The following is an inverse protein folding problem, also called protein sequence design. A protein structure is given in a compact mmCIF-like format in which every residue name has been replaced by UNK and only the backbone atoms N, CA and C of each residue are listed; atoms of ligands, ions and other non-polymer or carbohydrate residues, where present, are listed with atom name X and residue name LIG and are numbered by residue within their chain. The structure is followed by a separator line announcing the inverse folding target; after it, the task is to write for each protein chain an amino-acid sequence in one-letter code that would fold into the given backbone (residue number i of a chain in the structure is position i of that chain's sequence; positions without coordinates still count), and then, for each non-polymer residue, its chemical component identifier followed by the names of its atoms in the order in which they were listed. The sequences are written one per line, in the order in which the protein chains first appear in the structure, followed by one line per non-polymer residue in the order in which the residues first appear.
data_IF_636880804504
#
_entry.id   IF_636880804504
#
_cell.length_a   1.000
_cell.length_b   1.000
_cell.length_c   1.000
_cell.angle_alpha   90.00
_cell.angle_beta   90.00
_cell.angle_gamma   90.00
#
_symmetry.space_group_name_H-M   'P 1'
#
loop_
_entity.id
_entity.type
_entity.pdbx_description
1 polymer ?
#
# COMPACT_ATOMS: atom_id res chain seq x y z
N UNK A 1 5.93 -19.96 -0.97
CA UNK A 1 5.32 -18.86 -1.27
C UNK A 1 3.17 -18.52 -0.58
N UNK A 2 3.53 -17.76 -0.70
CA UNK A 2 2.15 -17.67 -0.34
C UNK A 2 0.79 -18.11 -1.28
N UNK A 3 -0.32 -18.47 -1.54
CA UNK A 3 -1.85 -18.38 -1.87
C UNK A 3 -2.28 -17.10 -2.05
N UNK A 4 -2.85 -16.86 -2.97
CA UNK A 4 -3.97 -16.02 -3.30
C UNK A 4 -4.89 -16.16 -1.98
N UNK A 5 -5.11 -17.19 -1.51
CA UNK A 5 -6.32 -17.64 -0.61
C UNK A 5 -5.58 -16.85 0.56
N UNK A 6 -4.37 -17.11 0.93
CA UNK A 6 -3.78 -17.04 2.61
C UNK A 6 -3.48 -15.46 2.38
N UNK A 7 -2.99 -14.46 1.39
CA UNK A 7 -3.14 -13.24 1.44
C UNK A 7 -4.69 -12.38 1.45
N UNK A 8 -5.32 -13.06 0.93
CA UNK A 8 -6.60 -12.73 1.01
C UNK A 8 -7.37 -12.29 2.35
N UNK A 9 -6.97 -13.56 3.50
CA UNK A 9 -7.50 -13.88 4.22
C UNK A 9 -6.27 -13.00 5.29
N UNK A 10 -5.19 -12.63 5.34
CA UNK A 10 -4.63 -11.65 5.80
C UNK A 10 -5.29 -10.10 5.54
N UNK A 11 -5.72 -9.52 4.23
CA UNK A 11 -6.35 -8.51 4.48
C UNK A 11 -8.06 -8.43 4.84
N UNK A 12 -8.33 -9.44 5.02
CA UNK A 12 -9.98 -10.03 5.58
C UNK A 12 -9.91 -9.51 7.39
N UNK A 13 -8.67 -10.37 8.22
CA UNK A 13 -8.28 -10.26 9.26
C UNK A 13 -8.42 -9.03 9.76
N UNK A 14 -7.10 -7.94 8.65
CA UNK A 14 -7.02 -6.64 8.44
C UNK A 14 -8.19 -5.59 8.60
N UNK A 15 -9.15 -6.18 7.47
CA UNK A 15 -10.52 -5.03 7.31
C UNK A 15 -11.27 -5.34 8.56
N UNK A 16 -11.30 -6.76 9.61
CA UNK A 16 -12.16 -7.12 10.83
C UNK A 16 -11.81 -6.43 11.67
N UNK A 17 -10.64 -5.92 12.13
CA UNK A 17 -9.69 -5.48 12.91
C UNK A 17 -10.24 -3.68 13.12
N UNK A 18 -9.68 -3.50 11.72
CA UNK A 18 -9.68 -2.28 11.40
C UNK A 18 -11.37 -1.22 11.61
N UNK A 19 -12.02 -1.99 10.93
CA UNK A 19 -13.21 -1.72 11.13
C UNK A 19 -14.27 -1.73 11.99
N UNK A 20 -13.54 -2.79 13.18
CA UNK A 20 -14.25 -3.32 14.11
C UNK A 20 -13.64 -1.54 15.38
N UNK A 21 -12.45 -1.56 14.62
CA UNK A 21 -12.00 -0.23 15.93
C UNK A 21 -12.39 1.29 15.08
N UNK A 22 -13.09 0.58 14.45
CA UNK A 22 -14.09 2.82 13.44
C UNK A 22 -12.86 3.33 13.07
N UNK A 23 -11.47 2.35 12.83
CA UNK A 23 -10.71 2.85 11.73
C UNK A 23 -10.75 3.17 10.18
N UNK A 24 -9.99 4.32 10.21
CA UNK A 24 -10.05 4.57 8.32
C UNK A 24 -8.70 4.08 7.48
N UNK A 25 -9.03 3.57 6.72
CA UNK A 25 -7.52 2.54 6.38
C UNK A 25 -7.99 2.07 4.74
N UNK A 26 -6.49 2.23 4.16
CA UNK A 26 -6.93 1.38 3.01
C UNK A 26 -5.78 0.84 2.19
N UNK A 27 -5.85 -0.04 1.54
CA UNK A 27 -4.65 -0.77 0.85
C UNK A 27 -3.48 0.30 0.28
N UNK A 28 -2.48 0.01 0.48
CA UNK A 28 -0.86 0.77 -0.43
C UNK A 28 -0.10 0.07 -1.39
N UNK A 29 0.39 0.38 -1.70
CA UNK A 29 2.12 -0.13 -2.63
C UNK A 29 1.13 -1.43 -3.70
N UNK A 30 2.34 -2.38 -3.48
CA UNK A 30 2.24 -3.51 -3.63
C UNK A 30 0.57 -3.71 -3.91
N UNK A 31 -0.32 -3.85 -3.03
CA UNK A 31 -1.12 -4.68 -2.95
C UNK A 31 -2.26 -3.92 -3.52
N UNK A 32 -1.78 -2.60 -3.24
CA UNK A 32 -3.33 -1.53 -3.92
C UNK A 32 -2.54 -1.62 -5.84
N UNK A 33 -1.45 -1.96 -6.22
CA UNK A 33 -1.67 -2.05 -7.16
C UNK A 33 -2.28 -3.71 -7.80
N UNK A 34 -1.99 -4.19 -6.96
CA UNK A 34 -2.79 -6.00 -7.19
C UNK A 34 -3.81 -5.56 -7.13
N UNK A 35 -4.90 -4.97 -6.10
CA UNK A 35 -6.24 -4.84 -6.04
C UNK A 35 -6.76 -4.26 -7.31
N UNK A 36 -6.31 -2.99 -8.01
CA UNK A 36 -6.75 -2.10 -8.69
C UNK A 36 -6.51 -3.27 -10.42
N UNK A 37 -5.43 -3.54 -10.40
CA UNK A 37 -5.14 -4.58 -11.44
C UNK A 37 -6.00 -5.86 -12.01
N UNK A 38 -6.32 -6.54 -10.62
CA UNK A 38 -6.36 -7.75 -11.05
C UNK A 38 -8.24 -7.95 -10.01
N UNK A 39 -8.17 -7.53 -9.01
CA UNK A 39 -9.05 -7.33 -7.84
C UNK A 39 -8.65 -8.36 -6.83
N UNK A 40 -7.31 -8.99 -7.17
CA UNK A 40 -6.50 -9.98 -6.12
C UNK A 40 -5.39 -9.84 -6.32
N UNK A 41 -4.63 -10.95 -5.25
CA UNK A 41 -2.74 -10.72 -5.60
C UNK A 41 -2.15 -11.03 -6.68
N UNK A 42 -3.38 -11.80 -7.47
CA UNK A 42 -2.42 -12.46 -8.40
C UNK A 42 -3.34 -12.40 -9.77
N UNK A 43 -3.20 -12.44 -11.07
CA UNK A 43 -3.51 -12.80 -11.88
C UNK A 43 -3.35 -13.51 -13.38
N UNK A 44 -4.02 -14.56 -13.99
CA UNK A 44 -3.21 -15.25 -15.03
C UNK A 44 -3.56 -14.44 -16.16
N UNK A 45 -2.63 -14.81 -17.01
CA UNK A 45 -2.00 -14.09 -18.03
C UNK A 45 -1.63 -15.23 -19.65
N UNK A 46 -1.77 -14.72 -20.57
CA UNK A 46 -1.20 -15.93 -22.12
C UNK A 46 -0.29 -16.96 -21.10
N UNK A 47 -0.68 -17.76 -22.24
CA UNK A 47 -0.05 -19.35 -22.51
C UNK A 47 0.40 -19.92 -20.72
N UNK A 48 -0.66 -19.49 -19.86
CA UNK A 48 -0.79 -20.10 -18.23
C UNK A 48 0.20 -19.72 -17.06
N UNK A 49 0.81 -17.98 -18.19
CA UNK A 49 1.32 -17.42 -16.94
C UNK A 49 0.52 -16.75 -15.98
N UNK A 50 1.63 -16.29 -15.17
CA UNK A 50 0.28 -15.63 -13.81
C UNK A 50 1.45 -14.24 -13.39
N UNK A 51 0.82 -13.14 -13.32
CA UNK A 51 1.13 -11.93 -12.94
C UNK A 51 0.87 -12.00 -11.36
N UNK A 52 2.00 -12.14 -10.40
CA UNK A 52 2.04 -12.04 -8.90
C UNK A 52 2.67 -10.88 -8.93
N UNK A 53 1.84 -10.04 -7.86
CA UNK A 53 2.09 -8.48 -7.25
C UNK A 53 2.40 -8.22 -6.69
N UNK A 54 1.85 -8.94 -5.45
CA UNK A 54 2.72 -8.70 -4.28
C UNK A 54 2.65 -9.87 -3.75
N UNK A 55 3.69 -10.33 -2.27
CA UNK A 55 3.80 -11.21 -1.22
C UNK A 55 3.96 -10.59 -0.18
N UNK A 56 3.38 -9.57 0.44
CA UNK A 56 2.61 -8.97 1.53
C UNK A 56 2.08 -8.30 1.44
N UNK A 57 0.99 -7.97 2.86
CA UNK A 57 0.12 -6.93 2.55
C UNK A 57 0.16 -5.32 2.98
N UNK A 58 0.47 -4.39 2.53
CA UNK A 58 0.63 -2.87 2.75
C UNK A 58 -0.58 -2.01 2.79
N UNK A 59 -0.85 -1.60 3.81
CA UNK A 59 -2.02 -0.95 4.53
C UNK A 59 -1.05 0.62 4.93
N UNK A 60 -2.20 1.39 5.05
CA UNK A 60 -2.05 2.73 5.20
C UNK A 60 -3.75 3.33 6.76
N UNK A 61 -3.50 3.51 7.41
CA UNK A 61 -4.51 3.53 8.32
C UNK A 61 -4.36 4.78 8.88
N UNK A 62 -5.39 5.70 8.94
CA UNK A 62 -5.70 7.15 9.11
C UNK A 62 -5.77 7.79 10.71
N UNK A 63 -4.74 8.39 11.60
CA UNK A 63 -4.88 8.37 12.49
C UNK A 63 -5.14 10.32 12.81
N UNK A 64 -6.31 10.34 13.96
CA UNK A 64 -6.28 11.36 14.47
C UNK A 64 -4.90 12.27 15.14
N UNK A 65 -3.90 11.92 14.91
CA UNK A 65 -3.05 12.73 15.96
C UNK A 65 -1.72 11.36 15.82
N UNK A 66 -0.54 11.95 15.98
CA UNK A 66 0.66 11.00 16.01
C UNK A 66 0.48 10.58 17.59
N UNK A 67 0.42 10.98 18.44
CA UNK A 67 -0.41 10.51 19.86
C UNK A 67 -1.14 9.32 19.67
N UNK A 68 -2.24 9.42 19.34
CA UNK A 68 -3.34 8.78 18.92
C UNK A 68 -3.05 7.43 18.58
N UNK A 69 -2.06 7.38 17.44
CA UNK A 69 -1.60 6.15 16.94
C UNK A 69 -1.06 4.91 17.61
N UNK A 70 0.25 5.87 18.62
CA UNK A 70 0.68 4.54 19.94
C UNK A 70 -0.57 4.08 20.46
N UNK A 71 -1.68 4.34 20.68
CA UNK A 71 -2.81 3.40 21.59
C UNK A 71 -3.37 2.72 20.52
N UNK A 72 -3.75 3.08 19.16
CA UNK A 72 -4.31 2.54 17.76
C UNK A 72 -3.82 1.29 17.57
N UNK A 73 -2.61 1.17 17.62
CA UNK A 73 -1.60 0.18 17.14
C UNK A 73 -1.30 -1.15 17.87
N UNK A 74 -1.61 -0.69 19.62
CA UNK A 74 -1.79 -1.28 20.22
C UNK A 74 -2.65 -2.23 20.12
N UNK A 75 -3.81 -1.77 20.00
CA UNK A 75 -5.30 -2.10 19.56
C UNK A 75 -5.75 -3.21 18.35
N UNK A 76 -4.76 -2.64 17.12
CA UNK A 76 -4.63 -3.53 15.90
C UNK A 76 -3.94 -4.61 16.55
N UNK A 77 -2.43 -4.78 17.01
CA UNK A 77 -1.79 -5.45 17.72
C UNK A 77 -2.51 -6.86 18.07
N UNK A 78 -3.46 -6.22 19.22
CA UNK A 78 -4.02 -7.65 19.81
C UNK A 78 -5.22 -7.72 19.36
N UNK A 79 -6.07 -7.17 18.56
CA UNK A 79 -6.96 -7.49 17.52
C UNK A 79 -6.57 -8.37 16.57
N UNK A 80 -5.12 -8.64 15.92
CA UNK A 80 -4.78 -9.45 15.29
C UNK A 80 -4.20 -10.50 15.44
N UNK A 81 -3.92 -10.37 16.50
CA UNK A 81 -2.99 -11.46 17.61
C UNK A 81 -4.41 -12.47 17.56
N UNK A 82 -5.61 -12.00 18.25
CA UNK A 82 -6.91 -12.71 18.52
C UNK A 82 -7.13 -13.43 17.29
N UNK A 83 -6.74 -13.24 16.12
CA UNK A 83 -7.14 -14.00 14.97
C UNK A 83 -5.62 -14.94 14.47
N UNK A 84 -4.78 -15.05 15.01
CA UNK A 84 -3.63 -15.70 15.00
C UNK A 84 -2.52 -15.46 14.19
N UNK A 85 -2.45 -13.81 14.43
CA UNK A 85 -1.09 -13.14 13.92
C UNK A 85 -0.57 -13.55 15.29
N UNK A 86 0.78 -13.55 15.20
CA UNK A 86 2.00 -13.67 16.36
C UNK A 86 2.65 -13.17 16.92
N UNK A 87 3.03 -11.67 16.29
CA UNK A 87 3.90 -10.77 16.97
C UNK A 87 3.35 -9.38 16.14
N UNK A 88 3.72 -7.89 16.31
CA UNK A 88 4.02 -6.77 15.26
C UNK A 88 5.03 -6.53 15.94
N UNK A 89 5.91 -6.01 15.36
CA UNK A 89 7.12 -4.81 15.50
C UNK A 89 7.03 -3.54 15.58
N UNK A 90 7.19 -2.48 16.03
CA UNK A 90 6.74 -1.22 16.07
C UNK A 90 8.19 -0.94 15.15
N UNK A 91 8.30 0.32 13.95
CA UNK A 91 9.19 0.51 13.38
C UNK A 91 8.87 2.27 13.12
N UNK A 92 9.69 2.81 12.66
CA UNK A 92 9.65 4.21 12.04
C UNK A 92 9.89 4.16 10.69
N UNK A 93 9.10 4.69 9.83
CA UNK A 93 9.79 5.21 8.47
C UNK A 93 10.57 5.74 7.92
N UNK A 94 11.39 6.68 8.76
CA UNK A 94 12.90 7.52 8.81
C UNK A 94 14.15 6.42 8.92
N UNK A 95 14.68 6.60 7.36
CA UNK A 95 15.75 5.69 7.04
C UNK A 95 16.82 6.51 7.69
N UNK A 96 17.32 7.02 8.85
CA UNK A 96 18.68 7.83 8.92
C UNK A 96 19.43 6.98 10.28
N UNK A 97 20.35 7.75 10.13
CA UNK A 97 21.62 6.84 10.89
C UNK A 97 20.99 7.37 12.21
N UNK A 98 21.28 6.19 13.29
CA UNK A 98 21.37 6.58 14.77
C UNK A 98 21.89 7.89 14.97
N UNK A 99 22.00 8.90 15.68
CA UNK A 99 22.75 10.22 15.87
C UNK A 99 22.28 10.77 15.70
N UNK A 100 21.53 11.01 14.41
CA UNK A 100 20.93 12.46 13.23
C UNK A 100 19.77 12.67 13.74
N UNK A 101 19.60 14.17 13.40
CA UNK A 101 18.46 14.90 13.63
C UNK A 101 16.94 14.14 13.54
N UNK A 102 17.17 13.92 12.14
CA UNK A 102 15.61 13.17 11.32
C UNK A 102 15.56 11.53 12.59
N UNK A 103 16.75 11.19 12.81
CA UNK A 103 16.20 9.84 13.63
C UNK A 103 15.54 9.91 14.85
N UNK A 104 15.83 11.27 15.73
CA UNK A 104 15.00 11.45 16.88
C UNK A 104 14.23 11.93 16.84
N UNK A 105 13.74 13.11 15.97
CA UNK A 105 12.34 13.80 15.28
C UNK A 105 11.47 12.82 15.15
N UNK A 106 12.36 11.63 13.93
CA UNK A 106 11.08 10.62 13.57
C UNK A 106 10.14 10.09 14.43
N UNK A 107 9.03 9.94 14.50
CA UNK A 107 8.11 9.48 14.64
C UNK A 107 7.57 7.88 14.43
N UNK A 108 7.54 6.28 15.41
CA UNK A 108 7.32 4.85 15.25
C UNK A 108 5.68 5.21 14.47
N UNK A 109 5.70 5.52 13.20
CA UNK A 109 4.74 5.29 12.19
C UNK A 109 4.04 3.67 12.20
N UNK A 110 5.26 3.08 11.86
CA UNK A 110 5.13 1.51 10.89
C UNK A 110 4.81 0.68 11.89
N UNK A 111 3.77 -0.27 11.55
CA UNK A 111 3.64 -1.84 12.41
C UNK A 111 3.85 -2.97 11.50
N UNK A 112 4.46 -3.65 11.35
CA UNK A 112 5.18 -4.67 10.65
C UNK A 112 4.37 -5.87 11.86
N UNK A 113 3.16 -6.51 11.01
CA UNK A 113 3.19 -7.59 11.70
C UNK A 113 3.08 -9.19 11.12
N UNK A 114 3.09 -9.91 11.61
CA UNK A 114 3.98 -11.11 10.77
C UNK A 114 2.73 -12.42 11.75
N UNK A 115 2.05 -13.20 10.36
CA UNK A 115 1.82 -14.98 10.59
C UNK A 115 2.77 -15.75 10.15
N UNK A 116 3.02 -16.71 11.33
CA UNK A 116 3.95 -17.65 10.96
C UNK A 116 3.30 -19.24 10.02
N UNK A 117 1.66 -19.37 10.28
CA UNK A 117 1.23 -20.32 9.41
C UNK A 117 0.28 -20.08 8.92
N UNK A 118 0.11 -19.41 7.96
CA UNK A 118 0.80 -19.46 6.64
C UNK A 118 2.11 -18.28 7.10
N UNK A 119 3.05 -18.01 6.38
CA UNK A 119 3.58 -17.23 6.61
C UNK A 119 3.45 -16.07 5.67
N UNK A 120 2.95 -15.00 6.32
CA UNK A 120 2.26 -13.57 6.01
C UNK A 120 3.01 -12.30 6.89
N UNK A 121 3.86 -11.25 5.83
CA UNK A 121 4.02 -9.92 7.23
C UNK A 121 2.81 -9.06 6.49
N UNK A 122 2.54 -8.41 7.30
CA UNK A 122 2.03 -7.16 7.41
C UNK A 122 2.23 -5.97 7.61
N UNK A 123 2.17 -4.78 6.71
CA UNK A 123 2.98 -3.67 6.79
C UNK A 123 1.84 -2.22 6.85
N UNK A 124 1.51 -2.07 8.42
CA UNK A 124 0.19 -1.21 8.48
C UNK A 124 1.47 0.49 8.74
N UNK A 125 1.23 1.29 8.04
CA UNK A 125 1.57 2.13 7.93
C UNK A 125 0.84 3.65 7.97
N UNK A 126 0.68 4.20 9.62
CA UNK A 126 -0.07 5.12 10.05
C UNK A 126 0.38 6.88 9.29
N UNK A 127 -0.95 7.56 8.88
CA UNK A 127 -1.07 8.72 8.73
C UNK A 127 -1.85 9.57 9.42
N UNK A 128 -1.51 11.55 9.03
CA UNK A 128 -2.20 12.01 9.69
C UNK A 128 -3.27 13.02 8.85
N UNK A 129 -4.12 12.88 8.79
CA UNK A 129 -5.25 13.82 8.04
C UNK A 129 -5.07 14.84 8.28
N UNK A 130 -4.80 16.28 7.93
CA UNK A 130 -5.43 17.66 9.19
C UNK A 130 -5.75 18.55 8.39
N UNK A 131 -6.70 18.96 8.45
CA UNK A 131 -6.96 20.52 8.27
C UNK A 131 -6.35 21.68 8.21
N UNK A 132 -5.25 21.69 9.18
CA UNK A 132 -4.03 22.68 9.68
C UNK A 132 -3.00 22.67 8.86
N UNK A 133 -3.12 22.07 7.67
CA UNK A 133 -2.08 22.06 6.99
C UNK A 133 -2.46 22.41 5.59
N UNK A 134 -3.93 22.60 5.32
CA UNK A 134 -4.41 23.18 4.38
C UNK A 134 -4.98 21.88 3.01
N UNK A 135 -5.29 20.86 3.81
CA UNK A 135 -6.05 19.63 3.61
C UNK A 135 -5.32 18.44 3.12
N UNK A 136 -3.84 18.67 3.37
CA UNK A 136 -2.96 17.16 3.87
C UNK A 136 -2.93 16.08 4.65
N UNK A 137 -2.79 15.16 4.24
CA UNK A 137 -2.00 13.98 5.05
C UNK A 137 -0.69 13.91 5.10
N UNK A 138 0.21 13.53 6.16
CA UNK A 138 1.55 13.41 6.31
C UNK A 138 1.55 12.23 7.10
N UNK A 139 2.60 11.28 6.61
CA UNK A 139 3.06 10.45 7.78
C UNK A 139 4.13 10.89 8.82
N UNK A 140 5.29 11.46 8.65
CA UNK A 140 5.92 12.16 9.74
C UNK A 140 5.64 13.83 9.38
N UNK A 141 6.41 14.05 10.59
CA UNK A 141 5.88 15.47 11.11
C UNK A 141 6.85 15.83 11.83
N UNK A 142 7.99 16.66 11.59
CA UNK A 142 9.33 16.84 12.86
C UNK A 142 9.25 18.24 13.21
N UNK A 143 9.40 18.12 14.99
CA UNK A 143 8.68 19.59 16.00
C UNK A 143 10.41 19.57 16.76
N UNK A 144 10.89 20.33 16.30
CA UNK A 144 12.53 20.42 16.89
C UNK A 144 12.26 20.85 18.29
N UNK A 145 11.45 21.75 18.60
CA UNK A 145 10.66 22.60 20.07
C UNK A 145 9.99 21.49 20.52
N UNK A 146 9.80 20.10 20.07
CA UNK A 146 9.12 19.34 20.84
C UNK A 146 7.13 19.31 20.08
N UNK A 147 6.46 18.73 20.89
CA UNK A 147 5.10 18.59 19.88
C UNK A 147 3.91 19.73 20.02
N UNK A 148 3.42 20.36 18.89
CA UNK A 148 2.68 21.46 19.26
C UNK A 148 3.26 22.40 19.52
N UNK A 149 4.31 22.43 18.89
CA UNK A 149 5.34 23.56 18.13
C UNK A 149 4.92 24.04 17.07
N UNK A 150 4.98 25.64 17.12
CA UNK A 150 4.78 26.74 15.69
C UNK A 150 6.04 26.05 14.51
N UNK A 151 6.95 25.41 14.82
CA UNK A 151 8.25 25.11 14.41
C UNK A 151 8.17 23.81 13.54
N UNK A 152 7.07 23.09 13.53
CA UNK A 152 6.73 21.81 13.01
C UNK A 152 6.98 21.48 11.72
N UNK A 153 7.46 20.79 10.94
CA UNK A 153 7.91 21.08 9.64
C UNK A 153 7.37 18.98 9.13
N UNK A 154 6.51 18.92 7.87
CA UNK A 154 6.87 17.36 7.25
C UNK A 154 7.72 17.38 6.38
N UNK A 155 9.24 16.02 6.61
CA UNK A 155 10.10 16.31 5.60
C UNK A 155 9.92 16.11 4.52
N UNK A 156 10.41 16.44 3.56
CA UNK A 156 10.31 16.20 2.01
C UNK A 156 10.66 15.04 1.58
N UNK A 157 11.79 14.06 2.04
CA UNK A 157 12.65 13.00 1.79
C UNK A 157 12.56 11.80 2.17
N UNK A 158 11.44 11.76 3.31
CA UNK A 158 11.41 10.53 4.58
C UNK A 158 10.14 10.21 4.56
N UNK A 159 10.29 8.84 4.97
CA UNK A 159 9.14 8.15 5.09
C UNK A 159 8.22 7.70 3.45
N UNK A 160 6.97 7.12 3.86
CA UNK A 160 5.93 6.51 2.94
C UNK A 160 6.11 7.39 1.87
N UNK A 161 5.83 8.72 1.81
CA UNK A 161 5.15 9.53 0.98
C UNK A 161 6.48 10.68 0.06
N UNK A 162 7.50 9.95 -0.27
CA UNK A 162 8.92 10.60 0.07
C UNK A 162 9.06 11.48 -1.50
N UNK A 163 7.88 10.81 -2.64
CA UNK A 163 7.72 11.46 -3.60
C UNK A 163 7.22 12.49 -4.41
N UNK A 164 6.04 13.38 -3.37
CA UNK A 164 5.50 13.94 -2.82
C UNK A 164 5.68 15.15 -1.72
N UNK A 165 7.32 14.74 -1.41
CA UNK A 165 8.01 15.73 -0.24
C UNK A 165 7.13 15.37 1.27
N UNK A 166 6.97 14.37 1.50
CA UNK A 166 6.28 14.15 2.21
C UNK A 166 4.87 14.05 2.92
N UNK A 167 4.28 14.37 1.56
CA UNK A 167 2.65 14.93 1.67
C UNK A 167 1.67 14.51 0.51
N UNK A 168 0.37 14.32 1.10
CA UNK A 168 -0.52 13.71 -0.35
C UNK A 168 -1.82 14.42 0.20
N UNK A 169 -2.71 15.05 -0.70
CA UNK A 169 -3.70 15.73 -0.65
C UNK A 169 -4.71 14.72 0.05
N UNK A 170 -5.58 15.14 0.78
CA UNK A 170 -6.33 14.77 1.50
C UNK A 170 -7.78 14.39 0.06
N UNK A 171 -7.91 15.09 -0.75
CA UNK A 171 -8.82 14.93 -2.12
C UNK A 171 -8.29 13.80 -2.98
N UNK A 172 -7.29 13.76 -3.05
CA UNK A 172 -6.60 12.03 -3.72
C UNK A 172 -6.94 11.22 -3.24
N UNK A 173 -7.42 11.16 -1.57
CA UNK A 173 -7.59 9.97 -0.43
C UNK A 173 -9.15 10.33 -0.88
N UNK A 174 -9.93 11.01 -0.05
CA UNK A 174 -11.30 11.11 -0.03
C UNK A 174 -12.07 11.72 -1.05
N UNK A 175 -13.73 11.27 -1.03
CA UNK A 175 -14.30 10.04 0.02
C UNK A 175 -13.67 9.03 -0.71
N UNK A 176 -13.26 7.72 0.62
CA UNK A 176 -12.79 6.25 -0.05
C UNK A 176 -13.51 5.91 -1.06
N UNK A 177 -13.40 5.36 -1.91
CA UNK A 177 -14.31 4.34 -3.21
C UNK A 177 -14.00 2.92 -2.49
N UNK A 178 -14.01 1.79 -3.06
CA UNK A 178 -13.98 0.40 -3.32
C UNK A 178 -12.84 -0.05 -3.99
N UNK A 179 -12.79 -0.88 -3.65
CA UNK A 179 -11.34 -1.80 -4.67
C UNK A 179 -11.50 -3.61 -3.97
N UNK A 180 -11.53 -4.12 -5.19
CA UNK A 180 -12.26 -5.61 -5.21
C UNK A 180 -11.14 -6.47 -4.32
N UNK A 181 -11.20 -7.54 -3.53
CA UNK A 181 -10.50 -8.44 -3.08
C UNK A 181 -10.69 -9.67 -3.02
N UNK A 182 -10.46 -10.64 -4.09
CA UNK A 182 -11.30 -11.80 -4.03
C UNK A 182 -12.18 -11.07 -4.32
N UNK A 183 -13.34 -12.97 -4.33
CA UNK A 183 -14.70 -12.90 -4.96
C UNK A 183 -15.63 -11.97 -4.20
N UNK A 184 -15.26 -12.39 -2.54
CA UNK A 184 -16.06 -12.23 -1.69
C UNK A 184 -15.88 -10.92 -0.57
N UNK A 185 -14.57 -10.21 -0.99
CA UNK A 185 -13.99 -8.84 0.27
C UNK A 185 -14.17 -7.88 -0.38
N UNK A 186 -14.44 -6.85 -0.33
CA UNK A 186 -14.60 -5.00 -1.12
C UNK A 186 -13.72 -4.58 0.27
N UNK A 187 -12.82 -4.12 -0.58
CA UNK A 187 -11.67 -2.95 0.73
C UNK A 187 -12.12 -1.59 0.65
N UNK A 188 -11.50 -0.54 1.39
CA UNK A 188 -11.81 0.79 0.82
C UNK A 188 -10.54 1.04 0.18
N UNK A 189 -10.72 1.93 -0.55
CA UNK A 189 -9.98 2.22 -2.07
C UNK A 189 -9.76 3.89 -2.12
N UNK A 190 -8.54 4.54 -2.00
CA UNK A 190 -8.13 5.82 -2.22
C UNK A 190 -9.06 6.06 -3.48
N UNK A 191 -9.76 7.95 -3.29
CA UNK A 191 -10.16 7.99 -4.33
C UNK A 191 -9.29 8.13 -5.51
N UNK A 192 -8.45 8.58 -5.92
CA UNK A 192 -7.33 8.77 -7.02
C UNK A 192 -6.18 8.06 -6.81
N UNK A 193 -6.12 6.34 -6.87
CA UNK A 193 -5.29 5.69 -6.74
C UNK A 193 -4.17 5.65 -7.09
N UNK A 194 -3.95 6.35 -7.97
CA UNK A 194 -2.59 6.32 -9.08
C UNK A 194 -1.85 8.18 -8.30
N UNK A 195 -2.78 8.52 -7.99
CA UNK A 195 -2.02 9.61 -7.67
C UNK A 195 -1.36 9.48 -5.84
N UNK A 196 -2.17 8.49 -5.09
CA UNK A 196 -1.54 7.94 -3.72
C UNK A 196 0.25 6.92 -4.15
N UNK A 197 -0.61 6.50 -5.03
CA UNK A 197 0.84 5.26 -5.77
C UNK A 197 2.23 6.48 -6.03
N UNK A 198 1.81 6.90 -6.91
CA UNK A 198 2.56 8.00 -6.72
C UNK A 198 3.73 9.07 -5.76
N UNK A 199 2.76 8.99 -4.83
CA UNK A 199 3.48 9.14 -3.48
C UNK A 199 4.65 8.40 -3.19
N UNK A 200 4.35 7.54 -3.69
CA UNK A 200 5.37 6.30 -2.69
C UNK A 200 6.79 6.03 -3.69
N UNK A 201 6.65 6.56 -5.38
CA UNK A 201 7.63 6.25 -6.31
C UNK A 201 8.30 7.51 -6.92
N UNK A 202 9.24 7.79 -6.82
CA UNK A 202 9.72 8.84 -7.38
C UNK A 202 9.87 8.97 -8.89
N UNK A 203 9.65 7.63 -9.52
CA UNK A 203 10.44 7.34 -10.74
C UNK A 203 8.91 6.96 -11.66
N UNK A 204 7.65 6.54 -11.26
CA UNK A 204 6.55 5.74 -11.44
C UNK A 204 5.66 6.84 -12.65
N UNK A 205 6.00 6.46 -14.13
CA UNK A 205 4.89 6.76 -14.67
C UNK A 205 3.28 6.01 -14.73
N UNK A 206 2.62 6.66 -15.05
CA UNK A 206 0.97 5.86 -14.84
C UNK A 206 1.08 4.32 -15.24
N UNK A 207 1.89 4.39 -16.82
CA UNK A 207 1.69 2.74 -17.46
C UNK A 207 2.82 1.83 -17.12
N UNK A 208 3.79 1.92 -16.05
CA UNK A 208 4.52 0.96 -15.12
C UNK A 208 4.02 0.61 -14.05
N UNK A 209 2.83 1.24 -13.88
CA UNK A 209 1.24 0.94 -12.72
C UNK A 209 0.56 -0.09 -13.35
N UNK A 210 0.00 0.60 -14.30
CA UNK A 210 -0.77 -0.70 -14.79
C UNK A 210 -0.86 -1.66 -15.79
N UNK A 211 0.71 -1.73 -16.43
CA UNK A 211 1.39 -2.69 -17.46
C UNK A 211 3.00 -2.89 -16.42
N UNK A 212 3.03 -3.61 -15.48
CA UNK A 212 4.43 -4.17 -15.40
C UNK A 212 5.44 -3.64 -16.28
N UNK A 213 6.23 -2.70 -15.40
CA UNK A 213 7.86 -2.57 -16.25
C UNK A 213 8.84 -3.86 -15.48
N UNK A 214 9.20 -4.44 -16.78
CA UNK A 214 9.94 -5.58 -16.08
C UNK A 214 11.46 -5.70 -16.22
N UNK A 215 11.88 -4.49 -16.77
CA UNK A 215 13.30 -4.01 -16.28
C UNK A 215 13.95 -3.73 -14.75
N UNK A 216 12.93 -2.78 -15.00
CA UNK A 216 12.25 -2.43 -13.17
C UNK A 216 12.02 -3.60 -12.20
N UNK A 217 11.79 -4.79 -12.81
CA UNK A 217 11.36 -5.47 -11.94
C UNK A 217 12.09 -6.96 -11.50
N UNK A 218 13.08 -7.22 -12.78
CA UNK A 218 13.86 -7.52 -12.82
C UNK A 218 15.37 -6.89 -12.13
N UNK A 219 15.13 -5.82 -11.91
CA UNK A 219 16.76 -4.95 -11.21
C UNK A 219 16.21 -5.21 -9.49
N UNK A 220 14.81 -5.41 -9.26
CA UNK A 220 14.46 -5.50 -7.86
C UNK A 220 14.29 -6.92 -7.08
N UNK A 221 13.74 -7.76 -8.09
CA UNK A 221 13.93 -9.36 -7.34
C UNK A 221 14.90 -10.46 -7.40
N UNK A 222 15.75 -9.28 -7.53
CA UNK A 222 17.35 -10.40 -7.69
C UNK A 222 17.22 -12.15 -7.90
N UNK A 223 18.20 -12.80 -7.92
CA UNK A 223 18.38 -13.66 -8.33
C UNK A 223 17.54 -14.97 -7.63
N UNK A 224 16.41 -14.22 -7.03
CA UNK A 224 15.34 -15.37 -5.90
C UNK A 224 13.79 -15.53 -6.82
N UNK A 225 14.28 -15.34 -8.18
CA UNK A 225 12.76 -15.34 -9.15
C UNK A 225 12.31 -16.71 -8.92
N UNK A 226 11.37 -16.69 -8.41
CA UNK A 226 10.01 -18.05 -8.62
C UNK A 226 10.26 -18.52 -9.65
N UNK A 227 10.45 -19.33 -9.89
CA UNK A 227 9.70 -20.55 -11.25
C UNK A 227 8.46 -20.30 -12.05
N UNK A 228 7.47 -19.69 -10.84
CA UNK A 228 6.43 -19.26 -11.68
C UNK A 228 6.20 -18.00 -12.22
N UNK A 229 7.48 -17.32 -12.24
CA UNK A 229 7.46 -15.70 -13.06
C UNK A 229 8.14 -15.57 -13.95
N UNK A 230 8.56 -16.75 -14.93
CA UNK A 230 9.20 -16.89 -15.73
C UNK A 230 8.87 -15.59 -17.58
N UNK A 231 7.55 -14.90 -17.12
CA UNK A 231 7.57 -13.99 -17.94
C UNK A 231 8.88 -12.70 -17.83
N UNK A 232 8.35 -12.31 -16.64
CA UNK A 232 9.94 -11.75 -16.00
C UNK A 232 10.72 -11.62 -17.32
N UNK A 233 11.65 -12.85 -17.44
CA UNK A 233 12.34 -12.78 -18.32
C UNK A 233 11.69 -12.64 -20.04
N UNK A 234 10.78 -12.96 -20.60
CA UNK A 234 9.85 -12.90 -21.57
C UNK A 234 9.45 -11.44 -22.28
N UNK A 235 9.04 -10.73 -21.31
CA UNK A 235 8.25 -9.56 -21.51
C UNK A 235 6.81 -9.72 -21.63
N UNK A 236 5.75 -9.02 -21.39
CA UNK A 236 4.38 -8.89 -22.08
C UNK A 236 4.19 -9.33 -23.40
N UNK A 237 3.37 -10.26 -23.82
CA UNK A 237 2.69 -10.18 -25.19
C UNK A 237 1.70 -9.10 -25.45
N UNK A 238 1.23 -8.24 -26.48
CA UNK A 238 -0.34 -8.20 -26.74
C UNK A 238 -1.18 -8.32 -26.59
N UNK A 239 -0.82 -9.95 -26.05
CA UNK A 239 -2.31 -10.60 -25.22
C UNK A 239 -2.44 -10.66 -24.12
N UNK A 240 -1.32 -10.53 -23.34
CA UNK A 240 -1.06 -10.22 -21.80
C UNK A 240 -1.93 -8.64 -21.27
N UNK A 241 -1.10 -7.63 -22.13
CA UNK A 241 -1.94 -6.53 -22.04
C UNK A 241 -3.36 -6.60 -22.68
N UNK A 242 -3.54 -7.09 -23.47
CA UNK A 242 -5.38 -7.43 -23.73
C UNK A 242 -5.99 -7.71 -22.51
N UNK A 243 -5.76 -8.89 -21.80
CA UNK A 243 -6.19 -9.64 -20.77
C UNK A 243 -6.33 -8.97 -19.26
N UNK A 244 -5.15 -7.77 -18.99
CA UNK A 244 -4.62 -6.52 -17.91
C UNK A 244 -5.86 -5.71 -18.53
N UNK A 245 -6.10 -5.32 -19.49
CA UNK A 245 -6.92 -3.67 -19.79
C UNK A 245 -8.65 -5.04 -19.91
N UNK A 246 -9.17 -6.13 -20.00
CA UNK A 246 -10.03 -6.14 -20.18
C UNK A 246 -10.49 -6.50 -18.73
N UNK A 247 -9.37 -7.19 -18.11
CA UNK A 247 -10.07 -7.24 -16.71
C UNK A 247 -10.02 -5.83 -15.75
N UNK A 248 -9.18 -5.18 -15.64
CA UNK A 248 -9.43 -3.66 -15.15
C UNK A 248 -10.92 -3.04 -15.92
N UNK A 249 -11.16 -3.38 -16.99
CA UNK A 249 -12.14 -2.89 -17.65
C UNK A 249 -13.79 -3.76 -16.69
N UNK A 250 -13.39 -4.49 -16.63
CA UNK A 250 -14.90 -5.59 -15.91
C UNK A 250 -14.79 -5.15 -13.89
N UNK A 251 -13.20 -4.68 -13.46
CA UNK A 251 -13.12 -3.98 -12.55
C UNK A 251 -14.41 -2.44 -12.14
N UNK A 252 -14.03 -2.15 -13.38
CA UNK A 252 -14.42 -0.72 -13.57
C UNK A 252 -16.21 -0.79 -13.44
N UNK A 253 -17.03 -1.59 -14.67
CA UNK A 253 -18.17 -1.94 -15.09
C UNK A 253 -18.81 -2.60 -13.63
N UNK A 254 -18.22 -3.60 -12.39
CA UNK A 254 -18.50 -3.73 -11.60
C UNK A 254 -18.90 -2.41 -10.00
N UNK A 255 -18.05 -1.53 -10.52
CA UNK A 255 -18.01 -0.44 -9.86
C UNK A 255 -16.93 -0.49 -8.69
N UNK A 256 -16.09 -1.04 -8.90
CA UNK A 256 -14.39 -0.93 -8.03
C UNK A 256 -13.15 -0.04 -8.83
N UNK A 257 -13.06 0.07 -8.04
CA UNK A 257 -11.54 1.24 -8.90
C UNK A 257 -10.81 -0.11 -9.69
N UNK A 258 -9.91 0.87 -10.81
CA UNK A 258 -9.79 -0.37 -11.53
C UNK A 258 -7.93 0.69 -12.46
N UNK A 259 -7.31 -0.49 -13.14
CA UNK A 259 -6.72 0.28 -14.09
C UNK A 259 -6.78 0.73 -15.25
N UNK A 260 -8.06 0.88 -15.69
CA UNK A 260 -9.00 1.14 -16.83
C UNK A 260 -8.64 2.89 -17.59
N UNK A 261 -8.54 4.14 -16.24
CA UNK A 261 -8.19 5.21 -17.03
C UNK A 261 -6.88 5.45 -17.06
N UNK A 262 -5.86 4.02 -17.10
CA UNK A 262 -4.12 4.53 -17.19
C UNK A 262 -3.75 3.57 -18.26
N UNK A 263 -4.92 2.92 -19.21
CA UNK A 263 -4.74 2.43 -20.14
C UNK A 263 -4.82 3.28 -21.64
N UNK A 264 -5.13 4.39 -21.28
CA UNK A 264 -5.24 4.89 -22.59
C UNK A 264 -4.69 6.51 -22.34
N UNK A 265 -3.67 6.64 -22.06
CA UNK A 265 -2.82 7.73 -21.51
C UNK A 265 -1.84 7.95 -22.29
N UNK A 266 -1.96 6.92 -23.97
CA UNK A 266 -0.56 6.87 -24.94
C UNK A 266 -1.42 6.43 -25.75
N UNK A 267 -1.29 6.84 -26.88
CA UNK A 267 -1.55 7.11 -28.24
C UNK A 267 -0.03 7.75 -28.92
#
# INVERSE_FOLDING_TARGET
DITDEQWLDGLEDTSAVLNGLGLEWWPCRGTLVALLRHGARSGSLSQGRMDVVDHDVDIMVGVRSEQAWAAQRMQIEAGLRARGWSHCIVRSSVDALEGTEAYYLGRTDLLLCFRQDPPLVMDITSYVASDAFGGIAYVQRFCPAGPGSASCYVPADVGAWKATAGRLRQADIYPLGRCKAGARLSVPCPRRPLRTLQAFWNDMNGTSIAVPDLEKRRIRTGVLSDLRETWQSEALSAEDVQILRQRSAQLDAAGFMSMTPYFGQFN
#
